data_IF_991324375751
#
_entry.id   IF_991324375751
#
_cell.length_a   1.000
_cell.length_b   1.000
_cell.length_c   1.000
_cell.angle_alpha   90.00
_cell.angle_beta   90.00
_cell.angle_gamma   90.00
#
_symmetry.space_group_name_H-M   'P 1'
#
loop_
_entity.id
_entity.type
_entity.pdbx_description
1 polymer ?
#
# COMPACT_ATOMS: atom_id res chain seq x y z
N UNK A 1 -2.48 -8.38 6.59
CA UNK A 1 -3.08 -7.29 6.81
C UNK A 1 -3.64 -7.34 5.14
N UNK A 2 -5.33 -7.01 5.49
CA UNK A 2 -5.87 -6.40 4.30
C UNK A 2 -5.76 -4.82 4.21
N UNK A 3 -5.39 -4.39 3.14
CA UNK A 3 -5.26 -2.98 2.66
C UNK A 3 -6.25 -2.81 2.28
N UNK A 4 -7.74 -2.63 2.32
CA UNK A 4 -8.60 -2.28 1.07
C UNK A 4 -8.99 -0.52 0.62
N UNK A 5 -8.54 -0.03 1.41
CA UNK A 5 -8.64 1.70 1.15
C UNK A 5 -7.68 2.72 1.92
N UNK A 6 -8.16 3.77 1.59
CA UNK A 6 -6.94 4.40 1.79
C UNK A 6 -6.43 5.08 3.16
N UNK A 7 -7.76 4.63 3.67
CA UNK A 7 -7.78 4.79 5.26
C UNK A 7 -7.32 3.73 6.37
N UNK A 8 -7.38 2.78 5.78
CA UNK A 8 -6.73 1.43 5.96
C UNK A 8 -4.75 1.68 5.57
N UNK A 9 -4.65 2.04 4.62
CA UNK A 9 -3.18 2.17 4.61
C UNK A 9 -2.65 3.39 5.27
N UNK A 10 -3.25 4.58 5.66
CA UNK A 10 -2.73 5.18 6.22
C UNK A 10 -2.43 4.76 7.81
N UNK A 11 -3.57 3.63 8.12
CA UNK A 11 -3.17 3.40 9.61
C UNK A 11 -2.80 2.09 9.84
N UNK A 12 -2.15 1.36 8.60
CA UNK A 12 -0.75 0.57 8.01
C UNK A 12 0.35 1.43 7.96
N UNK A 13 0.38 2.42 7.64
CA UNK A 13 1.90 3.12 7.65
C UNK A 13 1.69 3.79 8.84
N UNK A 14 0.94 3.98 9.83
CA UNK A 14 1.12 4.54 11.24
C UNK A 14 1.80 3.89 12.31
N UNK A 15 1.24 2.23 12.24
CA UNK A 15 1.03 1.15 13.07
C UNK A 15 2.82 0.82 12.16
N UNK A 16 3.44 0.50 11.22
CA UNK A 16 4.60 0.38 10.74
C UNK A 16 6.07 1.52 11.19
N UNK A 17 5.29 2.81 11.23
CA UNK A 17 5.73 4.47 11.81
C UNK A 17 7.09 3.55 12.82
N UNK A 18 6.68 3.37 13.64
CA UNK A 18 7.11 2.68 15.13
C UNK A 18 8.03 1.40 15.04
N UNK A 19 8.07 0.45 13.68
CA UNK A 19 9.21 -0.39 13.63
C UNK A 19 10.76 -0.09 13.49
N UNK A 20 11.42 -0.82 13.12
CA UNK A 20 12.69 -0.55 12.71
C UNK A 20 12.49 -0.27 10.72
N UNK A 21 13.49 0.68 10.74
CA UNK A 21 13.91 1.01 8.40
C UNK A 21 13.13 -0.26 8.38
N UNK A 22 13.89 -1.44 8.52
CA UNK A 22 14.09 -2.70 7.63
C UNK A 22 12.74 -3.55 7.70
N UNK A 23 11.87 -3.60 8.90
CA UNK A 23 10.39 -4.17 9.11
C UNK A 23 9.84 -3.15 8.11
N UNK A 24 10.27 -2.15 8.57
CA UNK A 24 8.65 -0.95 7.99
C UNK A 24 9.18 -1.10 6.46
N UNK A 25 10.09 -1.17 5.56
CA UNK A 25 9.81 -1.28 4.25
C UNK A 25 9.60 -3.30 3.39
N UNK A 26 9.95 -3.92 4.37
CA UNK A 26 9.44 -5.39 4.15
C UNK A 26 7.37 -4.86 4.51
N UNK A 27 7.39 -4.79 5.39
CA UNK A 27 5.54 -4.42 5.51
C UNK A 27 5.18 -4.10 4.16
N UNK A 28 5.72 -3.06 4.12
CA UNK A 28 5.45 -1.99 2.89
C UNK A 28 5.36 -2.46 1.72
N UNK A 29 6.90 -2.88 1.18
CA UNK A 29 6.70 -4.13 -0.11
C UNK A 29 5.41 -5.23 -0.28
N UNK A 30 5.13 -5.86 0.92
CA UNK A 30 4.49 -6.72 1.28
C UNK A 30 2.78 -6.40 0.51
N UNK A 31 3.18 -4.94 1.39
CA UNK A 31 1.61 -4.54 1.21
C UNK A 31 0.83 -3.55 -0.18
N UNK A 32 2.59 -3.75 -0.71
CA UNK A 32 2.62 -3.05 -2.29
C UNK A 32 2.20 -4.06 -3.44
N UNK A 33 2.56 -5.04 -3.24
CA UNK A 33 2.29 -6.60 -4.12
C UNK A 33 1.14 -6.91 -3.81
N UNK A 34 0.62 -6.85 -2.14
CA UNK A 34 -1.10 -7.67 -2.25
C UNK A 34 -2.28 -5.83 -3.17
N UNK A 35 -1.81 -5.22 -3.13
CA UNK A 35 -2.92 -4.36 -3.95
C UNK A 35 -2.47 -3.90 -5.27
N UNK A 36 -1.30 -4.24 -5.68
CA UNK A 36 -1.15 -4.49 -7.18
C UNK A 36 -2.18 -5.97 -7.84
N UNK A 37 -2.10 -6.82 -7.23
CA UNK A 37 -2.26 -8.00 -7.47
C UNK A 37 -3.95 -7.67 -6.95
N UNK A 38 -4.45 -6.95 -5.93
CA UNK A 38 -5.83 -6.52 -6.19
C UNK A 38 -6.74 -5.61 -7.31
N UNK A 39 -5.24 -4.53 -7.93
CA UNK A 39 -5.73 -3.83 -8.98
C UNK A 39 -5.83 -4.50 -10.22
N UNK A 40 -5.03 -5.63 -10.82
CA UNK A 40 -5.17 -6.13 -11.39
C UNK A 40 -6.61 -6.93 -11.98
N UNK A 41 -7.20 -7.25 -10.59
CA UNK A 41 -8.08 -8.42 -10.31
C UNK A 41 -9.43 -7.37 -10.55
N UNK A 42 -9.28 -6.06 -10.01
CA UNK A 42 -9.94 -5.14 -10.41
C UNK A 42 -10.84 -4.60 -11.61
N UNK A 43 -9.53 -4.42 -12.52
CA UNK A 43 -9.22 -4.25 -13.47
C UNK A 43 -9.60 -4.80 -14.58
N UNK A 44 -9.37 -6.40 -14.09
CA UNK A 44 -10.23 -7.54 -15.23
C UNK A 44 -11.48 -7.96 -14.93
N UNK A 45 -12.25 -6.88 -13.87
CA UNK A 45 -13.69 -7.23 -13.56
C UNK A 45 -14.39 -5.76 -13.92
N UNK A 46 -13.73 -4.97 -15.18
CA UNK A 46 -13.94 -3.29 -15.41
C UNK A 46 -14.39 -2.75 -13.77
N UNK A 47 -13.90 -2.85 -12.73
CA UNK A 47 -14.21 -2.60 -11.35
C UNK A 47 -13.59 -1.30 -11.27
N UNK A 48 -13.84 0.35 -12.18
CA UNK A 48 -12.97 1.28 -12.03
C UNK A 48 -12.94 1.84 -10.81
N UNK A 49 -14.23 1.70 -9.98
CA UNK A 49 -13.56 2.68 -8.84
C UNK A 49 -12.80 1.47 -7.36
N UNK A 50 -12.79 0.38 -7.53
CA UNK A 50 -11.61 -0.47 -7.66
C UNK A 50 -10.17 -0.18 -7.60
N UNK A 51 -9.93 -0.50 -9.01
CA UNK A 51 -8.99 0.52 -9.49
C UNK A 51 -8.46 1.54 -8.80
N UNK A 52 -9.39 2.78 -8.71
CA UNK A 52 -8.81 4.09 -8.47
C UNK A 52 -8.69 3.87 -6.92
N UNK A 53 -9.18 2.97 -6.36
CA UNK A 53 -9.15 2.87 -4.71
C UNK A 53 -7.10 2.25 -4.48
N UNK A 54 -7.42 0.89 -5.04
CA UNK A 54 -6.46 0.01 -4.97
C UNK A 54 -5.02 1.15 -5.57
N UNK A 55 -4.98 2.28 -6.58
CA UNK A 55 -4.05 3.01 -7.12
C UNK A 55 -3.92 4.25 -5.94
N UNK A 56 -4.92 4.30 -5.03
CA UNK A 56 -4.58 5.26 -4.05
C UNK A 56 -3.73 4.70 -2.74
N UNK A 57 -4.11 3.59 -2.72
CA UNK A 57 -3.51 2.89 -1.70
C UNK A 57 -1.79 2.53 -1.88
N UNK A 58 -1.48 2.46 -3.35
CA UNK A 58 -0.46 2.14 -4.01
C UNK A 58 0.27 3.26 -4.05
N UNK A 59 -0.21 4.48 -4.60
CA UNK A 59 0.80 6.02 -3.87
C UNK A 59 0.95 6.30 -2.61
N UNK A 60 0.09 5.98 -1.51
CA UNK A 60 0.65 6.04 -0.36
C UNK A 60 1.61 5.26 -0.32
N UNK A 61 1.60 4.03 -0.35
CA UNK A 61 2.66 3.19 0.39
C UNK A 61 3.72 3.27 -0.31
N UNK A 62 3.97 3.92 -1.49
CA UNK A 62 5.45 4.06 -2.76
C UNK A 62 5.53 5.62 -1.73
N UNK A 63 4.86 6.45 -1.73
CA UNK A 63 5.39 7.68 -0.91
C UNK A 63 6.09 7.48 0.04
N UNK A 64 5.61 6.08 1.38
CA UNK A 64 6.62 5.86 2.28
C UNK A 64 7.30 4.84 2.06
N UNK A 65 7.53 4.02 1.07
CA UNK A 65 8.96 3.73 0.44
C UNK A 65 9.78 4.69 0.34
N UNK A 66 9.49 5.45 -0.63
CA UNK A 66 10.57 6.34 -1.00
C UNK A 66 11.20 7.16 0.08
N UNK A 67 10.34 7.86 1.25
CA UNK A 67 10.79 8.21 2.40
C UNK A 67 11.90 7.64 3.16
N UNK A 68 11.37 6.08 3.38
CA UNK A 68 12.66 5.31 4.07
C UNK A 68 13.93 5.43 3.33
N UNK A 69 13.75 5.11 1.83
CA UNK A 69 14.86 5.08 1.07
C UNK A 69 15.69 6.26 1.17
N UNK A 70 15.33 7.86 1.75
CA UNK A 70 16.09 8.65 1.39
C UNK A 70 17.28 8.71 2.89
N UNK A 71 16.40 8.37 3.85
CA UNK A 71 16.74 8.40 5.06
C UNK A 71 18.27 7.81 5.02
#
# INVERSE_FOLDING_TARGET
>A
MHINNEDQAKEAIALWRTDPPMAQRKNLRLAQESLELSQMYYEQKGNEQGVTRAAGCLSLIANRLAEIEAE
#
